data_IF_257190472162
#
_entry.id   IF_257190472162
#
_cell.length_a   1.000
_cell.length_b   1.000
_cell.length_c   1.000
_cell.angle_alpha   90.00
_cell.angle_beta   90.00
_cell.angle_gamma   90.00
#
_symmetry.space_group_name_H-M   'P 1'
#
loop_
_entity.id
_entity.type
_entity.pdbx_description
1 polymer ?
#
# COMPACT_ATOMS: atom_id res chain seq x y z
N UNK A 1 -20.38 6.47 -14.62
CA UNK A 1 -19.61 5.39 -14.37
C UNK A 1 -20.09 4.94 -13.04
N UNK A 2 -20.33 3.72 -12.80
CA UNK A 2 -21.01 2.67 -11.70
C UNK A 2 -19.48 2.26 -11.26
N UNK A 3 -19.08 2.78 -10.58
CA UNK A 3 -18.09 1.83 -9.80
C UNK A 3 -18.29 0.80 -8.67
N UNK A 4 -18.02 -0.61 -9.16
CA UNK A 4 -18.08 -1.62 -8.58
C UNK A 4 -17.88 -1.73 -7.07
N UNK A 5 -18.43 -2.23 -6.39
CA UNK A 5 -17.85 -2.28 -5.03
C UNK A 5 -16.81 -2.52 -5.06
N UNK A 6 -16.43 -3.97 -5.69
CA UNK A 6 -15.10 -4.27 -5.58
C UNK A 6 -14.05 -3.45 -6.21
N UNK A 7 -14.37 -2.64 -7.04
CA UNK A 7 -13.26 -1.29 -7.67
C UNK A 7 -12.68 -0.52 -6.83
N UNK A 8 -13.93 -0.07 -5.55
CA UNK A 8 -14.31 0.93 -4.34
C UNK A 8 -13.15 0.30 -3.85
N UNK A 9 -13.60 -1.40 -2.71
CA UNK A 9 -12.74 -1.49 -2.26
C UNK A 9 -10.92 -1.75 -2.30
N UNK A 10 -11.05 -2.01 -3.99
CA UNK A 10 -9.55 -1.81 -4.64
C UNK A 10 -8.52 -0.61 -4.18
N UNK A 11 -9.71 0.24 -4.50
CA UNK A 11 -9.33 1.55 -4.51
C UNK A 11 -9.04 2.42 -3.21
N UNK A 12 -9.63 1.70 -2.32
CA UNK A 12 -9.83 2.25 -0.98
C UNK A 12 -8.70 1.11 -0.47
N UNK A 13 -8.25 0.32 -0.69
CA UNK A 13 -6.45 -0.54 -0.44
C UNK A 13 -5.48 -0.13 -0.77
N UNK A 14 -5.77 0.54 -2.32
CA UNK A 14 -4.68 1.51 -2.68
C UNK A 14 -4.13 2.47 -2.31
N UNK A 15 -5.17 3.35 -1.66
CA UNK A 15 -5.00 4.45 -0.70
C UNK A 15 -4.24 4.61 0.31
N UNK A 16 -5.26 3.78 1.16
CA UNK A 16 -4.12 3.15 2.38
C UNK A 16 -3.07 3.32 2.34
N UNK A 17 -2.73 2.45 1.42
CA UNK A 17 -1.17 1.40 1.23
C UNK A 17 -0.13 3.08 0.89
N UNK A 18 -0.32 3.59 0.11
CA UNK A 18 0.27 4.94 -0.02
C UNK A 18 0.18 5.76 0.49
N UNK A 19 -0.69 5.92 1.36
CA UNK A 19 -0.60 7.18 3.05
C UNK A 19 0.36 6.77 4.09
N UNK A 20 0.18 4.97 4.37
CA UNK A 20 1.20 4.41 5.01
C UNK A 20 2.17 4.45 4.42
N UNK A 21 2.69 4.17 3.06
CA UNK A 21 3.89 4.19 2.70
C UNK A 21 4.76 6.07 2.77
N UNK A 22 3.97 7.05 2.44
CA UNK A 22 4.26 8.14 2.67
C UNK A 22 4.76 8.52 3.98
N UNK A 23 3.80 8.53 5.11
CA UNK A 23 4.30 8.30 6.70
C UNK A 23 5.46 7.85 6.88
N UNK A 24 5.49 6.65 6.39
CA UNK A 24 7.34 6.15 6.50
C UNK A 24 8.26 6.98 6.01
N UNK A 25 7.65 7.12 5.08
CA UNK A 25 8.93 7.83 4.19
C UNK A 25 9.00 9.57 4.88
N UNK A 26 8.57 10.30 5.69
CA UNK A 26 8.85 11.53 6.20
C UNK A 26 9.74 11.33 7.36
N UNK A 27 9.83 10.27 7.78
CA UNK A 27 11.48 10.05 8.57
C UNK A 27 12.84 9.20 7.97
N UNK A 28 12.40 8.94 7.27
CA UNK A 28 13.10 7.64 6.68
C UNK A 28 13.12 7.56 5.01
N UNK A 29 14.54 7.22 4.50
CA UNK A 29 14.51 7.03 3.22
C UNK A 29 13.91 5.51 2.55
N UNK A 30 13.41 5.79 1.26
CA UNK A 30 13.07 4.34 0.33
C UNK A 30 13.77 3.28 1.19
N UNK A 31 14.97 3.14 1.04
CA UNK A 31 15.97 2.27 1.49
C UNK A 31 15.77 1.41 2.60
N UNK A 32 15.35 2.19 3.58
CA UNK A 32 15.36 1.83 5.10
C UNK A 32 13.57 1.61 5.35
N UNK A 33 12.35 1.82 4.46
CA UNK A 33 11.01 1.57 4.43
C UNK A 33 11.38 0.30 3.80
N UNK A 34 10.66 -1.32 4.52
CA UNK A 34 10.37 -2.38 3.86
C UNK A 34 8.29 -2.29 3.44
N UNK A 35 8.67 -2.92 2.57
CA UNK A 35 7.27 -3.58 2.26
C UNK A 35 5.91 -4.15 2.83
N UNK A 36 6.80 -4.92 4.10
CA UNK A 36 6.74 -5.18 5.32
C UNK A 36 5.91 -4.78 6.42
N UNK A 37 6.64 -3.11 6.57
CA UNK A 37 6.40 -2.04 7.58
C UNK A 37 5.12 -1.23 6.68
N UNK A 38 4.87 -1.17 5.78
CA UNK A 38 3.88 -0.61 4.91
C UNK A 38 3.09 -1.49 4.83
N UNK A 39 2.64 -2.77 4.53
CA UNK A 39 1.26 -3.44 4.90
C UNK A 39 0.71 -3.51 6.08
N UNK A 40 1.77 -3.45 7.22
CA UNK A 40 1.88 -3.44 8.76
C UNK A 40 0.82 -1.96 8.93
N UNK A 41 1.46 -1.14 8.74
CA UNK A 41 1.16 0.16 8.76
C UNK A 41 0.00 0.75 8.24
N UNK A 42 -0.55 0.22 6.93
CA UNK A 42 -1.41 0.10 6.11
C UNK A 42 -2.69 -0.92 7.06
N UNK A 43 -2.68 -1.81 8.07
CA UNK A 43 -3.34 -2.76 8.87
C UNK A 43 -3.67 -4.08 7.45
N UNK A 44 -3.18 -4.34 6.59
CA UNK A 44 -2.84 -5.25 5.77
C UNK A 44 -1.73 -6.50 6.02
N UNK A 45 -2.01 -7.13 5.09
CA UNK A 45 -1.25 -8.80 4.83
C UNK A 45 -0.13 -8.13 4.19
N UNK A 46 1.04 -8.76 3.84
CA UNK A 46 2.35 -8.67 2.66
C UNK A 46 1.82 -9.07 1.55
N UNK A 47 1.15 -10.47 1.34
CA UNK A 47 0.65 -10.63 0.52
C UNK A 47 -0.64 -9.53 -0.57
N UNK A 48 -1.59 -9.00 0.05
CA UNK A 48 -2.09 -8.16 -0.09
C UNK A 48 -1.66 -7.08 -1.09
N UNK A 49 -0.96 -6.69 -0.17
CA UNK A 49 -0.07 -5.49 -0.77
C UNK A 49 0.87 -5.79 -1.92
N UNK A 50 1.51 -6.80 -1.82
CA UNK A 50 1.88 -7.26 -2.92
C UNK A 50 0.91 -7.96 -3.98
N UNK A 51 -0.36 -8.30 -3.73
CA UNK A 51 -1.14 -8.43 -5.47
C UNK A 51 -1.92 -7.28 -5.62
N UNK A 52 -1.67 -5.94 -4.80
CA UNK A 52 -2.15 -4.96 -5.38
C UNK A 52 -1.05 -4.09 -6.26
N UNK A 53 0.25 -4.38 -5.90
CA UNK A 53 1.60 -3.64 -6.41
C UNK A 53 2.27 -4.48 -7.28
N UNK A 54 2.18 -5.85 -7.16
CA UNK A 54 3.10 -6.51 -8.01
C UNK A 54 4.48 -6.77 -7.21
N UNK A 55 5.48 -5.44 -7.49
CA UNK A 55 6.77 -5.47 -6.95
C UNK A 55 7.42 -4.19 -5.87
N UNK A 56 8.26 -4.27 -5.38
CA UNK A 56 8.64 -2.99 -4.52
C UNK A 56 8.94 -2.12 -5.55
N UNK A 57 9.35 -2.26 -6.63
CA UNK A 57 9.56 -0.54 -7.41
C UNK A 57 8.23 0.01 -8.42
N UNK A 58 7.11 -1.13 -8.13
CA UNK A 58 6.18 -0.53 -8.68
C UNK A 58 5.44 0.26 -7.68
N UNK A 59 5.31 0.09 -6.49
CA UNK A 59 4.88 0.79 -5.17
C UNK A 59 5.25 2.12 -5.25
#
# INVERSE_FOLDING_TARGET
MTTSYRGAVRQLLRDRLLDAGRELLRDRTWAQVTMAEIAAAAGVSRQSLYNEFGTRDEF
#
